data_IF_318526942221
#
_entry.id   IF_318526942221
#
_cell.length_a   1.000
_cell.length_b   1.000
_cell.length_c   1.000
_cell.angle_alpha   90.00
_cell.angle_beta   90.00
_cell.angle_gamma   90.00
#
_symmetry.space_group_name_H-M   'P 1'
#
loop_
_entity.id
_entity.type
_entity.pdbx_description
1 polymer ?
#
# COMPACT_ATOMS: atom_id res chain seq x y z
N UNK A 1 46.92 -33.65 -11.13
CA UNK A 1 46.03 -32.14 -11.99
C UNK A 1 44.49 -31.79 -12.76
N UNK A 2 44.22 -33.27 -13.05
CA UNK A 2 43.12 -32.64 -13.30
C UNK A 2 41.79 -32.71 -12.01
N UNK A 3 42.00 -33.42 -11.33
CA UNK A 3 41.57 -33.38 -10.26
C UNK A 3 40.86 -32.47 -9.02
N UNK A 4 41.75 -31.47 -9.14
CA UNK A 4 41.82 -29.71 -8.40
C UNK A 4 40.80 -29.36 -9.39
N UNK A 5 40.92 -29.14 -10.53
CA UNK A 5 40.39 -28.52 -11.58
C UNK A 5 38.77 -28.77 -11.36
N UNK A 6 38.95 -29.87 -11.29
CA UNK A 6 37.32 -30.90 -11.09
C UNK A 6 36.69 -30.42 -9.86
N UNK A 7 37.48 -30.43 -8.41
CA UNK A 7 36.96 -30.01 -7.38
C UNK A 7 36.76 -28.24 -7.35
N UNK A 8 37.56 -27.47 -8.07
CA UNK A 8 37.91 -26.08 -8.29
C UNK A 8 36.14 -25.68 -8.92
N UNK A 9 35.79 -26.76 -9.87
CA UNK A 9 34.47 -26.25 -10.70
C UNK A 9 33.62 -26.25 -9.69
N UNK A 10 33.08 -28.31 -9.10
CA UNK A 10 32.32 -27.86 -8.46
C UNK A 10 32.23 -26.49 -7.54
N UNK A 11 32.96 -26.29 -6.48
CA UNK A 11 33.15 -24.93 -5.63
C UNK A 11 32.59 -24.00 -6.09
N UNK A 12 32.87 -24.01 -7.86
CA UNK A 12 32.33 -22.37 -8.47
C UNK A 12 30.86 -22.49 -8.53
N UNK A 13 30.80 -23.71 -8.94
CA UNK A 13 28.65 -23.77 -9.50
C UNK A 13 28.10 -23.77 -8.32
N UNK A 14 28.25 -24.50 -6.66
CA UNK A 14 28.02 -24.26 -5.57
C UNK A 14 27.54 -22.71 -5.29
N UNK A 15 28.69 -22.08 -5.32
CA UNK A 15 28.97 -20.49 -5.35
C UNK A 15 28.13 -20.16 -5.85
N UNK A 16 27.78 -20.27 -7.09
CA UNK A 16 26.79 -19.25 -8.10
C UNK A 16 25.67 -19.60 -7.70
N UNK A 17 24.91 -21.11 -7.64
CA UNK A 17 23.88 -21.26 -6.92
C UNK A 17 23.23 -20.84 -5.60
N UNK A 18 24.41 -20.35 -4.84
CA UNK A 18 24.33 -20.46 -3.47
C UNK A 18 23.95 -18.44 -3.80
N UNK A 19 24.52 -17.83 -4.31
CA UNK A 19 24.61 -16.55 -4.47
C UNK A 19 23.07 -16.11 -5.39
N UNK A 20 22.75 -17.02 -6.26
CA UNK A 20 21.05 -16.79 -6.76
C UNK A 20 20.04 -17.23 -6.17
N UNK A 21 20.31 -17.83 -4.79
CA UNK A 21 19.23 -18.14 -3.78
C UNK A 21 18.79 -17.23 -3.15
N UNK A 22 20.42 -16.82 -2.40
CA UNK A 22 20.33 -15.28 -1.60
C UNK A 22 19.86 -13.65 -2.37
N UNK A 23 20.34 -13.98 -3.41
CA UNK A 23 19.66 -12.82 -4.64
C UNK A 23 17.99 -12.76 -4.59
N UNK A 24 17.83 -14.18 -4.33
CA UNK A 24 16.18 -14.52 -5.14
C UNK A 24 15.21 -14.22 -3.44
N UNK A 25 16.28 -14.69 -2.49
CA UNK A 25 15.26 -14.94 -0.77
C UNK A 25 15.33 -12.75 -0.22
N UNK A 26 17.05 -12.16 -1.31
CA UNK A 26 16.76 -10.64 -1.00
C UNK A 26 15.77 -10.18 -1.43
N UNK A 27 15.31 -10.66 -3.00
CA UNK A 27 14.48 -10.05 -3.72
C UNK A 27 13.04 -10.20 -3.47
N UNK A 28 12.31 -11.71 -2.69
CA UNK A 28 12.16 -12.29 -2.18
C UNK A 28 10.87 -11.28 -1.09
N UNK A 29 10.00 -10.49 -1.66
CA UNK A 29 8.90 -9.57 -1.08
C UNK A 29 9.05 -9.75 0.56
N UNK A 30 9.45 -8.77 1.03
CA UNK A 30 8.92 -8.50 1.97
C UNK A 30 7.15 -8.54 2.37
N UNK A 31 7.09 -9.37 2.80
CA UNK A 31 5.80 -9.70 2.66
C UNK A 31 4.62 -8.40 4.16
N UNK A 32 5.70 -7.47 4.23
CA UNK A 32 4.74 -6.87 5.09
C UNK A 32 3.18 -6.78 5.11
N UNK A 33 2.97 -7.92 6.31
CA UNK A 33 1.74 -7.91 6.41
C UNK A 33 1.60 -7.01 7.89
N UNK A 34 0.62 -5.92 7.29
CA UNK A 34 -0.03 -5.12 8.37
C UNK A 34 -1.49 -5.30 8.30
N UNK A 35 -1.58 -6.02 9.58
CA UNK A 35 -2.97 -5.80 9.78
C UNK A 35 -3.59 -4.68 10.39
N UNK A 36 -4.76 -3.94 10.29
CA UNK A 36 -5.00 -3.12 10.83
C UNK A 36 -4.58 -1.58 10.20
N UNK A 37 -3.58 -1.56 9.47
CA UNK A 37 -3.24 -0.20 8.92
C UNK A 37 -4.47 0.73 8.17
N UNK A 38 -4.80 1.58 8.14
CA UNK A 38 -5.47 2.79 7.42
C UNK A 38 -4.52 3.69 7.00
N UNK A 39 -4.64 3.98 5.54
CA UNK A 39 -3.95 4.71 4.96
C UNK A 39 -5.07 6.44 5.10
N UNK A 40 -4.59 7.34 5.35
CA UNK A 40 -4.91 8.74 4.88
C UNK A 40 -4.61 9.10 4.46
N UNK A 41 -4.93 9.83 3.31
CA UNK A 41 -4.47 11.05 2.33
C UNK A 41 -4.95 12.52 2.50
N UNK A 42 -4.51 13.56 2.67
CA UNK A 42 -5.05 14.58 2.53
C UNK A 42 -4.83 15.79 1.71
N UNK A 43 -5.76 15.90 1.16
CA UNK A 43 -5.79 16.63 0.04
C UNK A 43 -6.70 18.37 -0.04
N UNK A 44 -6.03 18.98 -0.52
CA UNK A 44 -6.79 20.74 -0.59
C UNK A 44 -5.88 21.40 -1.97
N UNK A 45 -7.13 21.89 -2.84
CA UNK A 45 -6.76 22.39 -3.78
C UNK A 45 -5.91 21.40 -5.10
N UNK A 46 -6.08 20.60 -5.10
CA UNK A 46 -5.58 19.42 -5.97
C UNK A 46 -6.11 18.98 -7.39
N UNK A 47 -7.18 19.56 -8.13
CA UNK A 47 -8.54 19.67 -9.26
C UNK A 47 -7.33 18.80 -10.00
N UNK A 48 -6.42 19.46 -10.65
CA UNK A 48 -5.51 19.19 -11.72
C UNK A 48 -4.93 17.87 -11.53
N UNK A 49 -4.01 17.96 -10.35
CA UNK A 49 -3.36 16.55 -9.99
C UNK A 49 -4.04 15.33 -9.48
N UNK A 50 -5.51 15.71 -8.98
CA UNK A 50 -5.91 14.37 -8.23
C UNK A 50 -6.24 13.07 -8.69
N UNK A 51 -6.26 13.29 -10.20
CA UNK A 51 -6.88 11.95 -10.33
C UNK A 51 -5.63 11.29 -10.98
N UNK A 52 -4.63 11.62 -11.25
CA UNK A 52 -3.38 11.18 -11.35
C UNK A 52 -2.74 10.49 -9.90
N UNK A 53 -2.74 11.01 -9.35
CA UNK A 53 -1.88 10.96 -7.81
C UNK A 53 -3.12 9.87 -7.44
N UNK A 54 -3.59 9.24 -7.02
CA UNK A 54 -5.21 8.41 -7.01
C UNK A 54 -5.01 6.92 -7.82
N UNK A 55 -5.01 7.31 -9.37
CA UNK A 55 -4.07 6.27 -9.83
C UNK A 55 -2.70 5.81 -9.81
N UNK A 56 -2.04 6.26 -9.57
CA UNK A 56 -0.71 5.74 -9.84
C UNK A 56 -0.51 5.28 -8.16
N UNK A 57 -1.38 5.74 -7.15
CA UNK A 57 -1.79 5.19 -5.98
C UNK A 57 -2.20 3.86 -5.67
N UNK A 58 -3.36 3.85 -6.20
CA UNK A 58 -3.85 2.43 -6.81
C UNK A 58 -3.50 1.25 -6.96
N UNK A 59 -2.21 1.50 -8.61
CA UNK A 59 -0.72 0.92 -9.20
C UNK A 59 -0.51 0.61 -8.08
N UNK A 60 -0.15 1.20 -7.38
CA UNK A 60 1.07 0.50 -6.15
C UNK A 60 0.61 -0.55 -4.77
N UNK A 61 1.37 -1.61 -5.24
CA UNK A 61 1.10 -3.05 -5.02
C UNK A 61 0.80 -3.10 -3.21
N UNK A 62 1.34 -1.69 -2.45
CA UNK A 62 1.87 -1.58 -1.33
C UNK A 62 0.56 -0.72 -0.89
N UNK A 63 0.03 0.04 -1.37
CA UNK A 63 -1.43 0.78 -1.32
C UNK A 63 -2.10 -0.13 -1.57
N UNK A 64 -2.18 -0.99 -2.25
CA UNK A 64 -3.29 -1.44 -2.47
C UNK A 64 -3.63 -2.85 -1.08
N UNK A 65 -1.99 -3.36 -0.49
CA UNK A 65 -2.51 -4.21 0.06
C UNK A 65 -3.15 -3.65 0.97
N UNK A 66 -2.37 -2.84 1.56
CA UNK A 66 -2.76 -2.11 3.09
C UNK A 66 -4.66 -1.67 2.77
N UNK A 67 -4.99 -1.16 1.73
CA UNK A 67 -6.41 -0.87 1.58
C UNK A 67 -7.55 -2.17 1.54
N UNK A 68 -6.67 -3.17 1.14
CA UNK A 68 -7.68 -4.87 1.16
C UNK A 68 -7.65 -5.12 2.46
N UNK A 69 -7.07 -4.70 3.69
CA UNK A 69 -6.71 -5.33 4.83
C UNK A 69 -6.98 -4.50 5.93
N UNK A 70 -7.18 -3.11 5.94
CA UNK A 70 -7.34 -2.02 6.25
C UNK A 70 -8.66 -1.20 5.33
N UNK A 71 -8.26 0.60 5.50
CA UNK A 71 -8.66 1.40 4.99
C UNK A 71 -7.63 2.25 3.82
N UNK A 72 -8.56 2.59 2.82
CA UNK A 72 -7.66 3.76 2.02
C UNK A 72 -8.60 4.98 2.13
N UNK A 73 -8.50 6.17 3.04
CA UNK A 73 -9.57 7.30 3.30
C UNK A 73 -8.95 8.33 2.41
N UNK A 74 -9.58 9.25 1.96
CA UNK A 74 -9.15 10.53 1.34
C UNK A 74 -9.79 11.93 1.77
N UNK A 75 -9.02 12.51 2.46
CA UNK A 75 -9.64 13.64 3.56
C UNK A 75 -9.47 14.81 2.84
N UNK A 76 -10.43 15.43 1.80
CA UNK A 76 -10.75 16.91 1.15
C UNK A 76 -10.40 17.98 2.65
N UNK A 77 -9.63 18.69 2.30
CA UNK A 77 -9.08 19.81 3.56
C UNK A 77 -9.79 21.19 2.95
N UNK A 78 -11.05 20.69 3.22
CA UNK A 78 -11.80 22.31 2.32
C UNK A 78 -11.22 23.08 0.87
N UNK A 79 -11.35 22.09 -0.25
CA UNK A 79 -10.92 22.61 -1.01
C UNK A 79 -12.09 23.79 -1.18
N UNK A 80 -11.57 24.48 -2.32
CA UNK A 80 -12.13 25.81 -3.03
C UNK A 80 -12.54 25.26 -4.43
N UNK A 81 -11.83 24.40 -5.07
CA UNK A 81 -11.45 24.24 -6.51
C UNK A 81 -12.61 23.11 -6.76
N UNK A 82 -12.86 22.19 -7.92
CA UNK A 82 -13.77 20.86 -7.73
C UNK A 82 -13.19 19.70 -7.21
N UNK A 83 -12.29 19.53 -6.51
CA UNK A 83 -10.87 18.80 -6.02
C UNK A 83 -11.92 17.65 -4.98
N UNK A 84 -13.21 17.76 -4.05
CA UNK A 84 -13.73 16.96 -3.63
C UNK A 84 -14.99 16.65 -4.72
N UNK A 85 -15.71 17.44 -4.91
CA UNK A 85 -16.09 16.73 -6.96
C UNK A 85 -15.39 15.28 -7.67
N UNK A 86 -14.74 15.72 -7.76
CA UNK A 86 -13.50 15.14 -8.84
C UNK A 86 -13.20 13.23 -7.68
N UNK A 87 -13.02 13.62 -6.58
CA UNK A 87 -12.78 12.92 -5.34
C UNK A 87 -13.85 11.64 -5.40
N UNK A 88 -15.40 12.55 -5.09
CA UNK A 88 -16.57 11.87 -5.06
C UNK A 88 -16.75 10.94 -6.28
N UNK A 89 -16.32 11.12 -7.49
CA UNK A 89 -16.29 10.60 -8.98
C UNK A 89 -15.50 9.30 -9.09
N UNK A 90 -14.07 9.62 -8.02
CA UNK A 90 -13.02 8.22 -8.44
C UNK A 90 -13.57 7.29 -7.24
N UNK A 91 -13.69 7.61 -6.27
CA UNK A 91 -14.73 6.65 -5.25
C UNK A 91 -15.81 5.86 -6.25
N UNK A 92 -16.40 6.14 -6.78
CA UNK A 92 -17.28 5.51 -7.16
C UNK A 92 -15.97 4.34 -8.36
N UNK A 93 -15.47 4.69 -9.04
CA UNK A 93 -14.06 3.84 -10.19
C UNK A 93 -13.44 3.39 -9.28
N UNK A 94 -12.77 3.61 -7.95
CA UNK A 94 -11.94 2.85 -6.63
C UNK A 94 -12.83 2.33 -5.89
N UNK A 95 -13.54 0.94 -5.64
CA UNK A 95 -14.49 1.10 -4.02
C UNK A 95 -13.32 0.38 -3.18
N UNK A 96 -12.11 0.68 -3.28
CA UNK A 96 -11.13 0.57 -2.27
C UNK A 96 -11.34 1.94 -1.35
N UNK A 97 -11.47 2.76 -2.34
CA UNK A 97 -11.17 4.13 -1.68
C UNK A 97 -12.49 4.44 -1.14
N UNK A 98 -12.48 5.20 0.20
CA UNK A 98 -13.46 6.61 0.73
C UNK A 98 -13.01 8.06 0.81
N UNK A 99 -13.87 8.21 0.30
CA UNK A 99 -13.62 9.81 0.58
C UNK A 99 -14.31 10.78 1.37
N UNK A 100 -14.04 11.62 2.16
CA UNK A 100 -14.18 12.13 3.45
C UNK A 100 -14.23 13.78 3.45
N UNK A 101 -14.91 14.30 3.22
CA UNK A 101 -15.03 16.11 3.59
C UNK A 101 -14.23 16.45 4.95
N UNK A 102 -13.74 17.60 4.80
CA UNK A 102 -13.41 18.03 6.26
C UNK A 102 -13.57 18.04 7.17
N UNK A 103 -15.68 18.33 7.23
CA UNK A 103 -16.42 18.42 8.53
C UNK A 103 -16.50 16.86 8.80
N UNK A 104 -16.49 15.73 7.90
CA UNK A 104 -16.35 14.86 8.11
C UNK A 104 -15.17 14.08 8.53
N UNK A 105 -14.41 14.54 8.78
CA UNK A 105 -12.91 13.67 9.57
C UNK A 105 -13.18 13.42 10.40
N UNK A 106 -14.02 13.29 11.29
CA UNK A 106 -14.73 12.60 12.44
C UNK A 106 -14.70 11.25 12.53
N UNK A 107 -15.41 10.67 10.85
CA UNK A 107 -15.35 9.48 10.50
C UNK A 107 -14.37 8.71 10.40
N UNK A 108 -12.93 8.96 10.05
CA UNK A 108 -11.71 8.27 10.20
C UNK A 108 -11.59 7.45 11.41
N UNK A 109 -12.24 8.44 12.43
CA UNK A 109 -11.51 8.60 13.60
C UNK A 109 -12.52 7.59 14.38
N UNK A 110 -13.65 7.58 14.48
CA UNK A 110 -15.03 6.67 15.05
C UNK A 110 -14.67 5.25 14.01
N UNK A 111 -14.08 5.01 13.24
CA UNK A 111 -14.53 4.06 12.73
C UNK A 111 -13.43 3.13 13.15
N UNK A 112 -12.31 3.56 13.54
CA UNK A 112 -11.46 2.82 14.07
C UNK A 112 -11.73 2.36 15.36
N UNK A 113 -12.49 3.36 16.27
CA UNK A 113 -12.68 2.70 17.67
C UNK A 113 -14.62 1.88 17.49
N UNK A 114 -14.91 1.78 16.60
CA UNK A 114 -15.69 0.32 16.78
C UNK A 114 -14.98 -0.48 16.02
N UNK A 115 -13.69 -1.14 15.81
CA UNK A 115 -13.24 -1.76 15.43
C UNK A 115 -12.46 -2.44 16.66
N UNK A 116 -12.04 -1.38 17.28
CA UNK A 116 -11.35 -1.71 18.29
C UNK A 116 -12.24 -2.18 19.51
N UNK A 117 -13.39 -1.74 19.58
CA UNK A 117 -14.25 -2.55 20.71
C UNK A 117 -15.03 -3.67 20.57
N UNK A 118 -15.25 -4.00 18.94
CA UNK A 118 -15.55 -5.51 18.40
C UNK A 118 -14.42 -6.49 19.25
N UNK A 119 -12.94 -5.90 18.98
CA UNK A 119 -12.13 -6.78 19.00
C UNK A 119 -12.00 -7.46 20.82
N UNK A 120 -12.66 -6.70 21.15
CA UNK A 120 -11.95 -6.76 23.21
C UNK A 120 -12.97 -7.47 23.27
N UNK A 121 -14.26 -7.65 22.84
CA UNK A 121 -15.58 -8.71 23.51
C UNK A 121 -15.42 -10.22 22.41
N UNK A 122 -14.39 -10.47 21.96
CA UNK A 122 -14.36 -11.39 21.10
C UNK A 122 -12.65 -12.18 21.81
#
# INVERSE_FOLDING_TARGET
MTINYAILSLFAMYGMISLFINIYKAIGKKKYFVENANIVLLVNNQEQNIERMIREAMESRFVRNIAINGSFIVVDMDSKDDTLKLLKKLENQFPLMEVCSFDERECVFFKEKDNLSAKKYT
#
